data_IF_279751803616
#
_entry.id   IF_279751803616
#
_cell.length_a   1.000
_cell.length_b   1.000
_cell.length_c   1.000
_cell.angle_alpha   90.00
_cell.angle_beta   90.00
_cell.angle_gamma   90.00
#
_symmetry.space_group_name_H-M   'P 1'
#
loop_
_entity.id
_entity.type
_entity.pdbx_description
1 polymer ?
#
# COMPACT_ATOMS: atom_id res chain seq x y z
N UNK A 1 58.01 20.83 -52.57
CA UNK A 1 56.69 20.46 -53.33
C UNK A 1 55.69 20.10 -52.57
N UNK A 2 54.51 20.83 -52.19
CA UNK A 2 53.18 20.44 -52.16
C UNK A 2 52.32 19.14 -51.40
N UNK A 3 51.17 19.16 -50.73
CA UNK A 3 50.02 19.79 -50.37
C UNK A 3 49.39 19.23 -49.45
N UNK A 4 49.04 19.86 -48.32
CA UNK A 4 47.56 19.71 -47.89
C UNK A 4 46.82 18.17 -47.77
N UNK A 5 46.10 18.92 -45.95
CA UNK A 5 45.29 18.86 -45.79
C UNK A 5 44.77 16.92 -44.97
N UNK A 6 44.39 16.74 -44.21
CA UNK A 6 42.98 16.47 -43.77
C UNK A 6 42.99 17.00 -41.90
N UNK A 7 42.62 17.97 -41.42
CA UNK A 7 41.89 18.57 -40.11
C UNK A 7 40.88 17.26 -40.10
N UNK A 8 40.71 16.48 -39.16
CA UNK A 8 39.31 16.05 -38.26
C UNK A 8 39.36 15.62 -36.73
N UNK A 9 39.44 16.69 -35.96
CA UNK A 9 39.26 16.68 -34.24
C UNK A 9 37.58 15.62 -34.12
N UNK A 10 38.64 14.54 -33.06
CA UNK A 10 37.57 13.82 -33.17
C UNK A 10 37.87 13.57 -31.34
N UNK A 11 37.21 14.98 -30.77
CA UNK A 11 37.12 14.39 -29.25
C UNK A 11 35.61 13.76 -29.09
N UNK A 12 35.65 12.76 -28.85
CA UNK A 12 34.98 11.70 -28.11
C UNK A 12 35.08 11.39 -26.80
N UNK A 13 34.75 12.40 -26.43
CA UNK A 13 34.70 12.63 -24.79
C UNK A 13 32.78 11.74 -25.08
N UNK A 14 32.91 10.56 -24.31
CA UNK A 14 31.96 9.28 -24.17
C UNK A 14 31.54 10.18 -22.73
N UNK A 15 30.57 10.94 -22.45
CA UNK A 15 29.52 11.05 -21.70
C UNK A 15 29.17 9.96 -21.41
N UNK A 16 30.27 9.64 -20.66
CA UNK A 16 29.27 8.30 -19.67
C UNK A 16 28.24 9.54 -18.62
N UNK A 17 27.56 9.97 -19.03
CA UNK A 17 26.10 10.15 -18.43
C UNK A 17 26.10 8.77 -17.37
N UNK A 18 26.12 9.20 -16.12
CA UNK A 18 25.16 8.35 -14.79
C UNK A 18 24.07 8.90 -14.94
N UNK A 19 23.12 7.96 -15.98
CA UNK A 19 21.50 8.16 -15.35
C UNK A 19 21.69 7.40 -14.21
N UNK A 20 22.11 7.92 -13.41
CA UNK A 20 21.81 6.96 -11.91
C UNK A 20 20.42 7.98 -11.60
N UNK A 21 19.45 7.00 -12.27
CA UNK A 21 18.12 7.10 -11.50
C UNK A 21 18.41 6.69 -10.43
N UNK A 22 18.50 9.04 -9.93
CA UNK A 22 18.37 9.01 -8.28
C UNK A 22 16.32 9.18 -8.20
N UNK A 23 15.91 7.85 -8.36
CA UNK A 23 14.81 7.38 -7.35
C UNK A 23 15.60 7.25 -5.86
N UNK A 24 15.37 8.28 -5.77
CA UNK A 24 15.70 7.74 -3.98
C UNK A 24 14.42 7.03 -3.54
N UNK A 25 15.40 6.00 -3.13
CA UNK A 25 14.67 4.63 -2.91
C UNK A 25 13.40 4.92 -1.57
N UNK A 26 12.56 5.11 -2.09
CA UNK A 26 11.16 5.46 -1.38
C UNK A 26 11.13 4.23 -0.22
N UNK A 27 11.75 3.95 1.25
CA UNK A 27 11.53 2.90 2.09
C UNK A 27 10.27 3.08 2.77
N UNK A 28 9.72 2.01 3.70
CA UNK A 28 8.47 2.06 4.27
C UNK A 28 8.14 3.45 5.45
N UNK A 29 9.77 3.53 6.14
CA UNK A 29 9.96 4.64 6.87
C UNK A 29 9.13 6.18 6.35
N UNK A 30 9.98 6.45 5.11
CA UNK A 30 8.88 7.13 4.36
C UNK A 30 8.09 7.71 4.00
N UNK A 31 7.36 6.39 3.94
CA UNK A 31 5.60 6.48 3.53
C UNK A 31 5.35 6.66 4.72
N UNK A 32 5.57 5.80 5.98
CA UNK A 32 4.67 5.86 7.26
C UNK A 32 4.70 7.28 7.85
N UNK A 33 6.20 8.47 7.47
CA UNK A 33 6.32 9.97 8.05
C UNK A 33 5.20 10.95 7.67
N UNK A 34 4.39 10.26 6.17
CA UNK A 34 3.95 11.19 5.23
C UNK A 34 2.38 10.93 5.62
N UNK A 35 1.86 9.64 5.98
CA UNK A 35 0.55 9.48 7.27
C UNK A 35 0.22 10.95 7.82
N UNK A 36 -1.17 11.52 7.77
CA UNK A 36 -1.62 12.29 8.97
C UNK A 36 -2.03 11.66 9.72
N UNK A 37 -1.64 12.34 11.09
CA UNK A 37 -1.74 11.70 12.53
C UNK A 37 -3.35 11.71 12.76
N UNK A 38 -3.64 10.59 13.53
CA UNK A 38 -4.92 10.37 13.85
C UNK A 38 -5.62 11.41 14.60
N UNK A 39 -7.04 11.84 14.45
CA UNK A 39 -7.56 13.18 14.93
C UNK A 39 -7.57 12.66 16.51
N UNK A 40 -7.37 13.93 17.22
CA UNK A 40 -7.06 13.17 18.78
C UNK A 40 -9.31 13.34 19.50
N UNK A 41 -9.59 14.29 18.90
CA UNK A 41 -10.97 14.68 19.34
C UNK A 41 -12.10 15.15 17.97
N UNK A 42 -13.19 15.26 18.30
CA UNK A 42 -13.95 16.00 17.20
C UNK A 42 -14.37 15.77 15.29
N UNK A 43 -14.24 13.96 15.32
CA UNK A 43 -14.74 13.29 13.84
C UNK A 43 -16.05 14.17 13.44
N UNK A 44 -17.27 14.10 14.27
CA UNK A 44 -18.00 14.40 13.81
C UNK A 44 -18.34 15.77 13.94
N UNK A 45 -18.39 16.47 14.41
CA UNK A 45 -17.71 18.29 14.40
C UNK A 45 -17.13 18.93 13.56
N UNK A 46 -16.36 17.85 12.25
CA UNK A 46 -15.17 18.54 11.51
C UNK A 46 -15.85 19.21 10.33
N UNK A 47 -15.03 20.50 10.59
CA UNK A 47 -15.60 21.60 9.01
C UNK A 47 -14.97 20.57 8.13
N UNK A 48 -15.84 20.84 6.85
CA UNK A 48 -16.04 20.59 5.11
C UNK A 48 -14.26 20.72 4.98
N UNK A 49 -13.83 21.89 5.45
CA UNK A 49 -11.83 22.08 4.85
C UNK A 49 -11.26 21.48 5.33
N UNK A 50 -11.41 20.93 6.61
CA UNK A 50 -10.67 19.66 7.39
C UNK A 50 -10.70 18.51 6.61
N UNK A 51 -11.54 18.03 6.39
CA UNK A 51 -12.28 16.52 5.67
C UNK A 51 -11.41 16.59 4.43
N UNK A 52 -11.58 17.81 3.45
CA UNK A 52 -11.52 17.77 2.14
C UNK A 52 -9.59 17.97 1.80
N UNK A 53 -8.93 18.52 3.15
CA UNK A 53 -7.77 18.80 3.22
C UNK A 53 -7.23 17.50 3.39
N UNK A 54 -7.60 16.45 4.86
CA UNK A 54 -7.32 15.34 5.15
C UNK A 54 -7.24 14.40 4.05
N UNK A 55 -8.68 14.17 3.15
CA UNK A 55 -8.95 13.60 1.71
C UNK A 55 -7.66 13.70 0.58
N UNK A 56 -7.60 15.03 0.42
CA UNK A 56 -6.47 15.46 -0.43
C UNK A 56 -5.13 14.97 -0.32
N UNK A 57 -4.58 15.30 1.02
CA UNK A 57 -3.61 14.68 1.13
C UNK A 57 -3.51 12.76 0.96
N UNK A 58 -4.36 11.99 1.73
CA UNK A 58 -4.28 10.63 1.39
C UNK A 58 -4.59 10.03 0.09
N UNK A 59 -5.75 10.65 -1.14
CA UNK A 59 -5.72 10.55 -1.93
C UNK A 59 -4.25 10.88 -3.00
N UNK A 60 -3.26 12.13 -2.44
CA UNK A 60 -1.99 12.39 -2.93
C UNK A 60 -1.07 11.20 -2.88
N UNK A 61 -1.43 10.86 -1.20
CA UNK A 61 -0.05 9.80 -0.97
C UNK A 61 -0.52 8.29 -1.73
N UNK A 62 -1.87 7.87 -1.89
CA UNK A 62 -1.99 6.75 -2.28
C UNK A 62 -1.92 6.69 -3.77
N UNK A 63 -1.76 7.69 -4.65
CA UNK A 63 -1.61 8.05 -5.72
C UNK A 63 -0.21 7.77 -5.97
N UNK A 64 0.35 8.36 -5.47
CA UNK A 64 2.26 8.15 -5.09
C UNK A 64 2.25 6.69 -5.02
N UNK A 65 1.90 5.86 -3.89
CA UNK A 65 2.33 4.36 -3.70
C UNK A 65 1.64 3.86 -4.94
N UNK A 66 0.12 3.57 -5.22
CA UNK A 66 -0.42 3.18 -6.37
C UNK A 66 0.28 3.20 -7.69
N UNK A 67 1.24 4.69 -8.18
CA UNK A 67 1.92 5.19 -9.52
C UNK A 67 3.02 4.09 -9.32
N UNK A 68 4.32 3.74 -8.18
CA UNK A 68 4.95 2.82 -7.69
C UNK A 68 5.08 1.41 -7.94
N UNK A 69 3.77 0.89 -7.63
CA UNK A 69 3.61 -0.29 -7.62
C UNK A 69 3.19 -0.64 -8.98
N UNK A 70 2.56 0.14 -9.78
CA UNK A 70 2.15 0.07 -11.12
C UNK A 70 3.23 -0.13 -12.06
N UNK A 71 4.02 0.56 -11.69
CA UNK A 71 5.32 0.85 -12.48
C UNK A 71 6.02 -0.42 -11.91
N UNK A 72 6.33 -0.69 -10.83
CA UNK A 72 6.99 -2.06 -10.61
C UNK A 72 6.43 -3.23 -11.02
N UNK A 73 5.52 -3.60 -11.21
CA UNK A 73 4.47 -4.77 -11.98
C UNK A 73 4.63 -4.26 -13.34
N UNK A 74 4.66 -3.81 -13.88
CA UNK A 74 5.52 -3.52 -15.17
C UNK A 74 6.47 -4.28 -15.71
N UNK A 75 7.63 -3.52 -14.90
CA UNK A 75 9.23 -4.06 -14.70
C UNK A 75 9.46 -5.75 -14.40
N UNK A 76 8.60 -5.95 -13.61
CA UNK A 76 7.99 -7.95 -12.89
C UNK A 76 7.77 -8.47 -14.49
N UNK A 77 6.69 -7.78 -15.15
CA UNK A 77 5.80 -8.39 -16.22
C UNK A 77 6.98 -8.47 -17.26
N UNK A 78 7.88 -7.46 -17.47
CA UNK A 78 8.69 -7.57 -18.70
C UNK A 78 9.99 -8.56 -18.27
N UNK A 79 10.76 -8.41 -17.22
CA UNK A 79 11.61 -9.21 -16.90
C UNK A 79 11.02 -10.46 -16.84
N UNK A 80 9.93 -11.23 -16.48
CA UNK A 80 9.57 -12.37 -16.45
C UNK A 80 9.36 -12.84 -18.24
N UNK A 81 8.55 -12.05 -19.10
CA UNK A 81 8.63 -12.13 -20.58
C UNK A 81 9.89 -12.13 -21.71
N UNK A 82 11.01 -11.61 -20.71
CA UNK A 82 12.62 -11.65 -21.41
C UNK A 82 12.90 -13.08 -20.50
N UNK A 83 12.84 -13.24 -19.61
CA UNK A 83 12.96 -14.78 -18.88
C UNK A 83 12.83 -15.91 -19.71
N UNK A 84 13.54 -16.93 -19.71
CA UNK A 84 13.02 -18.49 -20.39
C UNK A 84 12.60 -19.59 -19.41
N UNK A 85 11.66 -19.92 -19.75
CA UNK A 85 10.55 -21.40 -18.74
C UNK A 85 12.21 -22.02 -18.17
N UNK A 86 11.98 -22.87 -17.05
CA UNK A 86 12.98 -23.94 -16.69
C UNK A 86 12.63 -25.15 -16.88
N UNK A 87 13.08 -25.97 -18.26
CA UNK A 87 12.70 -27.59 -18.33
C UNK A 87 13.38 -28.28 -16.85
N UNK A 88 14.17 -28.17 -15.68
CA UNK A 88 14.29 -28.58 -14.98
C UNK A 88 13.85 -28.33 -13.89
N UNK A 89 12.74 -27.68 -13.85
CA UNK A 89 11.98 -27.10 -12.41
C UNK A 89 11.39 -28.88 -11.68
N UNK A 90 11.00 -29.72 -12.59
CA UNK A 90 10.37 -30.83 -12.07
C UNK A 90 11.47 -32.15 -11.27
N UNK A 91 13.27 -31.51 -11.57
CA UNK A 91 13.88 -32.06 -11.21
C UNK A 91 13.78 -32.35 -9.39
N UNK A 92 14.35 -33.27 -8.89
CA UNK A 92 14.13 -33.34 -7.85
C UNK A 92 14.28 -32.24 -6.08
N UNK A 93 15.57 -31.89 -7.10
CA UNK A 93 16.16 -30.89 -6.01
C UNK A 93 15.59 -29.30 -6.14
N UNK A 94 14.98 -29.29 -7.23
CA UNK A 94 13.99 -28.03 -7.36
C UNK A 94 12.56 -28.68 -7.04
N UNK A 95 11.78 -29.80 -7.39
CA UNK A 95 10.87 -29.77 -6.41
C UNK A 95 11.12 -29.98 -4.89
N UNK A 96 12.06 -29.87 -4.24
CA UNK A 96 12.51 -29.93 -2.80
C UNK A 96 12.19 -28.62 -2.30
N UNK A 97 13.15 -27.39 -3.02
CA UNK A 97 12.83 -26.36 -2.87
C UNK A 97 11.99 -25.27 -3.19
N UNK A 98 11.04 -26.08 -4.68
CA UNK A 98 9.66 -25.28 -4.49
C UNK A 98 8.90 -25.50 -3.38
N UNK A 99 8.76 -26.76 -2.59
CA UNK A 99 7.74 -26.78 -1.73
C UNK A 99 8.67 -26.52 -0.03
N UNK A 100 10.00 -26.31 -0.09
CA UNK A 100 9.99 -25.15 1.29
C UNK A 100 9.80 -24.19 1.09
N UNK A 101 9.94 -23.21 -0.14
CA UNK A 101 9.65 -21.77 -0.53
C UNK A 101 8.25 -21.95 -0.16
N UNK A 102 7.46 -22.75 -1.12
CA UNK A 102 5.62 -23.43 -0.51
C UNK A 102 5.47 -22.76 1.07
N UNK A 103 6.17 -23.56 1.79
CA UNK A 103 5.81 -23.68 3.35
C UNK A 103 6.17 -22.49 4.05
N UNK A 104 7.55 -21.61 3.35
CA UNK A 104 7.38 -20.36 4.33
C UNK A 104 6.58 -19.31 3.67
N UNK A 105 5.96 -19.35 2.14
CA UNK A 105 4.99 -18.38 1.67
C UNK A 105 3.81 -18.69 2.65
N UNK A 106 3.40 -19.79 3.06
CA UNK A 106 2.31 -19.99 3.69
C UNK A 106 2.72 -19.83 5.32
N UNK A 107 3.30 -19.85 5.87
CA UNK A 107 3.84 -19.25 6.90
C UNK A 107 3.27 -17.83 7.32
N UNK A 108 3.74 -17.20 6.73
CA UNK A 108 3.96 -15.75 6.31
C UNK A 108 2.20 -15.41 5.84
N UNK A 109 1.26 -16.11 5.17
CA UNK A 109 0.41 -15.96 4.59
C UNK A 109 -0.35 -16.42 5.90
N UNK A 110 -0.59 -17.01 6.76
CA UNK A 110 -1.43 -17.38 7.95
C UNK A 110 -1.06 -16.36 8.81
N UNK A 111 0.47 -15.67 8.75
CA UNK A 111 0.60 -14.92 9.83
C UNK A 111 -0.21 -12.98 9.57
N UNK A 112 0.16 -13.21 8.19
CA UNK A 112 -0.90 -11.44 8.11
C UNK A 112 -1.96 -11.78 8.01
N UNK A 113 -2.25 -12.63 7.69
CA UNK A 113 -4.30 -13.34 7.70
C UNK A 113 -4.83 -13.05 9.65
N UNK A 114 -3.60 -14.14 10.15
CA UNK A 114 -4.14 -13.93 11.44
C UNK A 114 -3.95 -12.39 12.44
N UNK A 115 -2.77 -11.55 11.70
CA UNK A 115 -2.34 -9.55 12.26
C UNK A 115 -3.95 -9.21 11.50
N UNK A 116 -4.46 -9.69 10.40
CA UNK A 116 -5.33 -8.21 9.92
C UNK A 116 -6.65 -8.68 10.46
N UNK A 117 -7.11 -10.25 10.82
CA UNK A 117 -8.23 -10.78 11.41
C UNK A 117 -8.30 -10.08 12.39
N UNK A 118 -7.58 -10.09 13.70
CA UNK A 118 -7.11 -9.68 14.65
C UNK A 118 -7.63 -7.74 14.98
N UNK A 119 -7.56 -7.54 13.73
CA UNK A 119 -7.20 -5.93 13.76
C UNK A 119 -9.33 -5.70 13.37
N UNK A 120 -9.36 -6.31 11.99
CA UNK A 120 -10.34 -5.98 11.67
C UNK A 120 -11.90 -6.46 12.58
N UNK A 121 -11.80 -7.90 12.85
CA UNK A 121 -12.83 -7.88 13.41
C UNK A 121 -13.23 -7.50 14.51
N UNK A 122 -13.20 -7.46 15.39
CA UNK A 122 -13.10 -6.18 16.52
C UNK A 122 -13.84 -4.82 16.04
N UNK A 123 -13.43 -4.35 15.48
CA UNK A 123 -14.13 -3.12 14.28
C UNK A 123 -15.79 -3.58 13.80
N UNK A 124 -15.06 -4.73 13.09
CA UNK A 124 -16.39 -4.73 12.76
C UNK A 124 -17.92 -5.45 13.17
N UNK A 125 -17.26 -6.48 14.65
CA UNK A 125 -18.52 -6.71 15.21
C UNK A 125 -18.81 -5.11 15.79
N UNK A 126 -18.07 -4.40 16.75
CA UNK A 126 -18.29 -3.05 17.17
C UNK A 126 -19.34 -2.41 16.41
N UNK A 127 -18.66 -2.55 15.27
CA UNK A 127 -19.62 -1.03 14.22
C UNK A 127 -20.77 -1.77 13.94
N UNK A 128 -21.22 -2.82 13.79
CA UNK A 128 -22.36 -3.67 13.59
C UNK A 128 -23.29 -3.59 14.91
N UNK A 129 -22.78 -3.77 16.19
CA UNK A 129 -23.60 -3.77 17.42
C UNK A 129 -23.91 -2.54 17.39
N UNK A 130 -23.14 -0.99 16.93
CA UNK A 130 -23.67 0.43 17.19
C UNK A 130 -24.83 0.53 16.19
N UNK A 131 -24.73 -0.02 14.85
CA UNK A 131 -25.32 0.42 13.63
C UNK A 131 -27.15 -0.18 14.04
N UNK A 132 -26.65 -1.66 14.87
CA UNK A 132 -28.02 -2.11 14.95
C UNK A 132 -28.35 -1.37 16.26
N UNK A 133 -28.01 -0.66 17.21
CA UNK A 133 -28.03 0.03 18.53
C UNK A 133 -29.12 1.28 17.76
N UNK A 134 -28.24 2.18 16.77
CA UNK A 134 -29.52 2.86 16.44
C UNK A 134 -30.18 2.43 14.70
N UNK A 135 -30.17 1.34 14.56
CA UNK A 135 -31.69 1.00 13.71
C UNK A 135 -33.19 1.17 13.96
N UNK A 136 -33.87 2.12 12.99
CA UNK A 136 -34.96 2.98 13.33
C UNK A 136 -34.59 3.92 14.19
N UNK A 137 -33.69 4.45 14.46
CA UNK A 137 -33.76 5.59 15.30
C UNK A 137 -32.67 6.69 14.29
N UNK A 138 -33.10 6.75 13.31
CA UNK A 138 -31.97 7.32 12.17
C UNK A 138 -33.16 8.90 11.92
N UNK A 139 -33.94 9.32 12.46
CA UNK A 139 -34.87 10.52 12.54
C UNK A 139 -34.07 11.92 13.34
N UNK A 140 -33.56 11.18 14.56
CA UNK A 140 -33.29 12.34 15.53
C UNK A 140 -31.65 12.79 15.24
N UNK A 141 -32.16 13.58 15.13
CA UNK A 141 -30.38 14.80 14.94
C UNK A 141 -29.44 14.38 16.11
N UNK A 142 -30.01 13.90 17.12
CA UNK A 142 -29.30 13.74 18.72
C UNK A 142 -29.06 12.49 18.28
N UNK A 143 -29.81 11.51 18.22
CA UNK A 143 -29.27 10.06 17.64
C UNK A 143 -27.99 9.89 16.95
N UNK A 144 -28.47 11.19 15.32
CA UNK A 144 -27.13 10.46 14.63
C UNK A 144 -26.13 11.19 15.17
N UNK A 145 -25.32 11.91 15.92
CA UNK A 145 -24.71 12.63 16.38
C UNK A 145 -23.77 11.41 17.60
N UNK A 146 -24.72 10.92 17.89
CA UNK A 146 -24.61 9.93 19.14
C UNK A 146 -23.74 8.33 18.49
N UNK A 147 -24.54 8.39 16.79
CA UNK A 147 -23.84 7.14 16.09
C UNK A 147 -22.57 7.49 15.96
N UNK A 148 -22.35 8.78 15.53
CA UNK A 148 -21.11 9.11 14.57
C UNK A 148 -19.74 8.81 15.83
N UNK A 149 -20.17 9.97 16.90
CA UNK A 149 -19.63 9.74 18.27
C UNK A 149 -18.71 7.89 18.34
N UNK A 150 -19.84 7.08 18.63
CA UNK A 150 -19.50 6.00 18.94
C UNK A 150 -18.67 4.97 17.34
N UNK A 151 -18.97 5.28 16.65
CA UNK A 151 -18.45 4.66 15.19
C UNK A 151 -17.31 5.47 14.91
N UNK A 152 -16.92 6.77 15.61
CA UNK A 152 -15.49 7.19 14.74
C UNK A 152 -14.53 7.11 16.33
N UNK A 153 -15.19 6.76 17.28
CA UNK A 153 -14.89 6.17 18.32
C UNK A 153 -13.49 4.56 18.27
N UNK A 154 -14.79 3.88 17.87
CA UNK A 154 -14.46 2.48 17.23
C UNK A 154 -13.68 2.46 16.13
N UNK A 155 -13.66 3.18 15.00
CA UNK A 155 -13.19 3.54 14.07
C UNK A 155 -11.19 4.31 14.22
N UNK A 156 -11.19 4.88 14.99
CA UNK A 156 -9.96 5.84 15.73
C UNK A 156 -9.22 4.90 16.31
N UNK A 157 -10.05 3.38 17.61
CA UNK A 157 -9.34 2.42 17.84
C UNK A 157 -8.64 1.34 16.94
N UNK A 158 -9.23 0.87 15.94
CA UNK A 158 -8.72 -0.07 14.78
C UNK A 158 -7.73 0.49 14.20
N UNK A 159 -7.84 2.14 13.57
CA UNK A 159 -6.58 2.56 12.77
C UNK A 159 -5.62 2.86 13.84
N UNK A 160 -5.43 3.24 15.18
CA UNK A 160 -4.55 2.64 16.28
C UNK A 160 -3.65 1.53 15.95
N UNK A 161 -5.15 0.45 16.56
CA UNK A 161 -4.51 -0.86 16.21
C UNK A 161 -3.97 -1.25 14.46
N UNK A 162 -4.45 -0.91 13.79
CA UNK A 162 -3.67 -1.21 12.42
C UNK A 162 -1.97 -0.75 12.81
N UNK A 163 -2.18 0.80 12.70
CA UNK A 163 -0.67 1.69 12.82
C UNK A 163 0.19 0.83 13.77
N UNK A 164 -0.27 0.55 14.61
CA UNK A 164 0.71 -0.27 15.69
C UNK A 164 1.15 -1.31 15.02
N UNK A 165 0.56 -2.12 13.91
CA UNK A 165 0.67 -3.50 13.79
C UNK A 165 1.75 -3.39 12.18
N UNK A 166 1.66 -2.37 11.74
CA UNK A 166 2.09 -2.08 10.23
C UNK A 166 3.54 -2.31 10.25
N UNK A 167 4.06 -2.18 11.29
CA UNK A 167 5.81 -2.42 11.02
C UNK A 167 6.01 -3.95 10.89
N UNK A 168 5.15 -4.76 11.60
CA UNK A 168 4.78 -6.09 11.46
C UNK A 168 4.62 -6.64 10.35
N UNK A 169 3.83 -5.93 9.54
CA UNK A 169 2.54 -6.66 8.11
C UNK A 169 4.08 -5.76 7.08
N UNK A 170 4.84 -4.77 7.19
CA UNK A 170 5.53 -4.39 6.11
C UNK A 170 7.37 -5.39 6.33
N UNK A 171 7.78 -6.05 7.41
CA UNK A 171 8.09 -6.81 7.85
C UNK A 171 8.34 -8.14 6.67
N UNK A 172 6.93 -8.69 7.33
CA UNK A 172 6.23 -9.87 6.55
C UNK A 172 5.82 -9.44 5.04
N UNK A 173 5.35 -8.34 4.56
CA UNK A 173 5.48 -8.14 3.11
C UNK A 173 6.85 -7.67 2.46
N UNK A 174 7.97 -7.88 3.16
CA UNK A 174 9.58 -7.50 2.34
C UNK A 174 9.87 -8.80 2.63
N UNK A 175 9.57 -9.41 3.40
CA UNK A 175 9.78 -11.32 3.63
C UNK A 175 9.10 -12.01 1.91
N UNK A 176 7.75 -11.85 2.15
CA UNK A 176 6.93 -12.18 0.76
C UNK A 176 7.50 -11.99 -0.30
N UNK A 177 8.26 -10.69 -0.30
CA UNK A 177 8.51 -10.01 -2.01
C UNK A 177 9.29 -11.17 -2.12
N UNK A 178 10.39 -11.14 -1.03
CA UNK A 178 11.73 -12.20 -1.38
C UNK A 178 11.31 -13.13 -1.97
N UNK A 179 10.27 -13.86 -1.30
CA UNK A 179 9.84 -15.46 -1.63
C UNK A 179 9.26 -15.54 -3.05
N UNK A 180 8.38 -14.94 -3.27
CA UNK A 180 8.12 -14.27 -4.59
C UNK A 180 8.53 -14.46 -5.73
N UNK A 181 10.01 -13.33 -5.42
CA UNK A 181 11.53 -13.53 -6.58
C UNK A 181 11.75 -14.81 -6.72
N UNK A 182 12.09 -15.48 -5.37
CA UNK A 182 12.96 -16.80 -5.67
C UNK A 182 12.01 -17.78 -6.00
N UNK A 183 10.55 -17.74 -5.84
CA UNK A 183 9.90 -18.51 -6.75
C UNK A 183 10.08 -18.42 -8.37
N UNK A 184 9.29 -17.65 -8.45
CA UNK A 184 9.88 -17.17 -10.02
C UNK A 184 11.24 -17.51 -10.72
N UNK A 185 12.07 -17.42 -9.56
CA UNK A 185 14.06 -17.69 -10.32
C UNK A 185 13.63 -19.25 -10.40
N UNK A 186 13.20 -19.99 -9.40
CA UNK A 186 12.98 -21.46 -10.00
C UNK A 186 11.96 -21.60 -10.85
N UNK A 187 11.29 -20.79 -11.43
CA UNK A 187 10.56 -21.41 -12.87
C UNK A 187 11.22 -20.65 -13.73
N UNK A 188 12.03 -19.34 -13.64
CA UNK A 188 12.70 -18.60 -15.00
C UNK A 188 13.46 -18.72 -14.45
N UNK A 189 14.79 -19.62 -15.71
CA UNK A 189 16.25 -18.93 -16.05
C UNK A 189 16.29 -17.60 -16.81
N UNK A 190 17.34 -16.98 -15.96
CA UNK A 190 17.39 -15.26 -16.61
C UNK A 190 16.49 -14.25 -15.75
N UNK A 191 15.79 -14.45 -14.88
CA UNK A 191 14.87 -13.76 -14.53
C UNK A 191 16.21 -13.03 -13.21
N UNK A 192 15.82 -11.75 -13.21
CA UNK A 192 17.00 -11.51 -12.37
C UNK A 192 16.25 -10.09 -11.64
N UNK A 193 15.04 -9.73 -11.79
CA UNK A 193 14.21 -8.62 -11.44
C UNK A 193 13.93 -9.02 -9.81
N UNK A 194 14.41 -7.74 -9.27
CA UNK A 194 14.03 -7.89 -7.56
C UNK A 194 12.91 -6.66 -7.00
N UNK A 195 12.07 -7.44 -6.16
CA UNK A 195 10.49 -6.37 -6.05
C UNK A 195 11.08 -5.39 -5.02
N UNK A 196 11.31 -4.49 -4.87
CA UNK A 196 11.40 -3.32 -3.90
C UNK A 196 10.15 -2.88 -3.15
N UNK A 197 9.08 -3.13 -3.91
CA UNK A 197 7.59 -2.27 -2.87
C UNK A 197 6.59 -3.39 -2.92
N UNK A 198 6.47 -4.23 -4.17
CA UNK A 198 5.38 -5.12 -3.97
C UNK A 198 4.52 -5.74 -2.55
N UNK A 199 4.50 -6.70 -1.63
CA UNK A 199 3.37 -6.89 -1.08
C UNK A 199 3.60 -5.82 0.49
N UNK A 200 4.31 -5.39 0.75
CA UNK A 200 4.79 -4.21 1.74
C UNK A 200 4.07 -3.04 1.87
N UNK A 201 4.10 -3.04 0.34
CA UNK A 201 3.30 -1.14 0.07
C UNK A 201 2.08 -1.76 -0.38
N UNK A 202 1.25 -2.54 -0.55
CA UNK A 202 0.14 -2.90 -0.10
C UNK A 202 -0.67 -2.42 1.01
N UNK A 203 0.43 -3.09 2.61
CA UNK A 203 -0.04 -2.69 3.45
C UNK A 203 -0.06 -1.52 3.67
N UNK A 204 0.42 -0.01 3.44
CA UNK A 204 0.36 0.84 3.40
C UNK A 204 -0.46 1.81 2.77
N UNK A 205 -0.83 1.07 1.55
CA UNK A 205 -2.36 1.26 0.67
C UNK A 205 -3.11 1.04 1.17
N UNK A 206 -3.24 0.11 2.02
CA UNK A 206 -4.82 -0.45 2.76
C UNK A 206 -4.63 0.50 4.07
N UNK A 207 -3.82 0.73 4.32
CA UNK A 207 -3.85 1.79 6.01
C UNK A 207 -4.24 3.07 5.48
N UNK A 208 -3.89 3.53 4.22
CA UNK A 208 -4.29 4.96 3.67
C UNK A 208 -5.72 4.80 3.25
N UNK A 209 -6.59 3.66 2.79
CA UNK A 209 -7.85 3.54 2.51
C UNK A 209 -8.56 3.66 3.75
N UNK A 210 -8.14 2.87 4.66
CA UNK A 210 -9.13 2.85 6.02
C UNK A 210 -8.55 4.26 6.58
N UNK A 211 -7.75 5.07 6.40
CA UNK A 211 -7.73 6.58 7.03
C UNK A 211 -8.80 7.34 6.03
N UNK A 212 -9.02 6.93 4.97
CA UNK A 212 -10.10 7.73 3.83
C UNK A 212 -11.40 7.71 4.52
N UNK A 213 -11.43 7.05 5.29
CA UNK A 213 -12.76 6.58 5.86
C UNK A 213 -13.31 6.58 7.31
N UNK A 214 -12.10 7.79 7.78
CA UNK A 214 -12.11 8.28 9.03
C UNK A 214 -13.73 9.37 9.55
N UNK A 215 -14.32 10.25 8.26
CA UNK A 215 -15.11 11.37 8.03
C UNK A 215 -15.84 10.77 7.91
N UNK A 216 -16.21 9.53 7.10
CA UNK A 216 -17.41 8.77 6.70
C UNK A 216 -18.65 9.03 7.50
N UNK A 217 -18.62 9.17 8.67
CA UNK A 217 -19.50 8.74 9.32
C UNK A 217 -20.29 10.08 10.29
N UNK A 218 -20.07 11.58 9.19
CA UNK A 218 -20.58 12.61 9.48
C UNK A 218 -21.79 12.61 9.15
N UNK A 219 -23.00 13.04 10.39
CA UNK A 219 -24.35 13.28 9.59
C UNK A 219 -24.13 14.22 8.59
N UNK A 220 -24.65 14.00 7.72
CA UNK A 220 -24.77 15.26 6.40
C UNK A 220 -26.45 15.51 7.15
N UNK A 221 -25.84 16.92 7.52
CA UNK A 221 -27.07 17.67 8.06
C UNK A 221 -27.48 18.87 7.03
N UNK A 222 -28.55 18.17 6.54
CA UNK A 222 -29.39 19.19 5.75
C UNK A 222 -28.83 20.13 4.75
N UNK A 223 -28.25 20.52 3.64
CA UNK A 223 -28.04 21.27 2.94
C UNK A 223 -29.44 21.77 2.79
N UNK A 224 -29.73 23.08 3.39
CA UNK A 224 -31.08 23.86 2.99
C UNK A 224 -32.37 22.86 2.86
N UNK A 225 -33.52 23.80 3.67
CA UNK A 225 -34.63 23.71 3.50
C UNK A 225 -35.02 24.03 1.80
N UNK A 226 -35.39 23.36 1.05
CA UNK A 226 -35.92 23.60 -0.13
C UNK A 226 -37.14 24.40 0.12
N UNK A 227 -36.68 25.78 -0.78
CA UNK A 227 -37.53 26.76 -0.82
C UNK A 227 -39.04 26.56 -0.61
N UNK A 228 -39.76 27.03 0.28
CA UNK A 228 -41.75 27.12 -0.27
C UNK A 228 -41.62 27.65 -1.35
#
# INVERSE_FOLDING_TARGET
MNKSLFLFSFSLVVLLSPFISLFAQQTPQSFLSKFPALPQQHVCDAKDETIIKWNDKLLALKNEMTALQMNERKLMEQAISDAQPRTDMFEPANVERTQKLGKETEAIENEITTIIEGISTPFIEKKFGIELKYLGLLEQVEQRKNRCKEISAARLNYLADYQNKLDRLIELGVAGNKLSDEMIRTAYTGYSFRTQYGLWLEFLIGYANELSYVYDDIPLLNTEPVGK
#
